data_IF_566572971249
#
_entry.id   IF_566572971249
#
_cell.length_a   1.000
_cell.length_b   1.000
_cell.length_c   1.000
_cell.angle_alpha   90.00
_cell.angle_beta   90.00
_cell.angle_gamma   90.00
#
_symmetry.space_group_name_H-M   'P 1'
#
loop_
_entity.id
_entity.type
_entity.pdbx_description
1 polymer ?
#
# COMPACT_ATOMS: atom_id res chain seq x y z
N UNK A 1 -17.49 -9.00 -10.32
CA UNK A 1 -17.42 -8.52 -8.47
C UNK A 1 -16.22 -8.14 -7.84
N UNK A 2 -15.14 -7.82 -6.86
CA UNK A 2 -13.78 -7.62 -6.75
C UNK A 2 -13.93 -8.53 -5.87
N UNK A 3 -12.76 -9.35 -5.93
CA UNK A 3 -11.73 -10.39 -4.73
C UNK A 3 -12.29 -9.72 -3.50
N UNK A 4 -12.52 -8.38 -3.21
CA UNK A 4 -12.47 -8.06 -2.04
C UNK A 4 -13.56 -8.39 -1.41
N UNK A 5 -14.78 -8.49 -2.30
CA UNK A 5 -16.11 -8.54 -1.73
C UNK A 5 -16.46 -10.03 -1.14
N UNK A 6 -15.73 -11.47 -1.71
CA UNK A 6 -15.94 -12.28 -1.37
C UNK A 6 -15.31 -12.91 -0.32
N UNK A 7 -14.27 -12.78 0.19
CA UNK A 7 -13.79 -13.07 1.13
C UNK A 7 -12.78 -11.96 2.12
N UNK A 8 -13.52 -11.25 2.70
CA UNK A 8 -13.26 -9.94 3.45
C UNK A 8 -12.63 -10.39 4.79
N UNK A 9 -12.38 -11.30 5.22
CA UNK A 9 -11.20 -11.56 6.47
C UNK A 9 -9.66 -12.25 5.84
N UNK A 10 -9.74 -12.36 4.38
CA UNK A 10 -8.88 -12.80 4.08
C UNK A 10 -7.81 -11.21 3.35
N UNK A 11 -6.37 -11.48 3.64
CA UNK A 11 -5.57 -10.61 3.09
C UNK A 11 -4.91 -10.57 1.70
N UNK A 12 -4.87 -9.58 1.32
CA UNK A 12 -4.79 -9.23 -0.36
C UNK A 12 -3.74 -10.36 -1.17
N UNK A 13 -2.40 -10.85 -0.64
CA UNK A 13 -1.55 -12.05 -0.61
C UNK A 13 -2.53 -13.24 -0.61
N UNK A 14 -2.79 -13.24 0.39
CA UNK A 14 -4.33 -14.58 0.00
C UNK A 14 -5.16 -15.04 -0.88
N UNK A 15 -5.70 -13.58 -0.90
CA UNK A 15 -6.52 -13.49 -2.08
C UNK A 15 -6.11 -13.86 -3.47
N UNK A 16 -5.00 -13.11 -3.78
CA UNK A 16 -4.16 -13.34 -5.42
C UNK A 16 -3.37 -14.72 -5.37
N UNK A 17 -2.51 -15.00 -3.96
CA UNK A 17 -2.84 -16.46 -3.83
C UNK A 17 -3.73 -17.43 -4.50
N UNK A 18 -5.00 -17.53 -3.60
CA UNK A 18 -6.04 -18.29 -4.55
C UNK A 18 -6.26 -18.33 -5.95
N UNK A 19 -6.47 -16.96 -6.39
CA UNK A 19 -7.20 -17.13 -7.87
C UNK A 19 -5.92 -17.08 -8.72
N UNK A 20 -4.89 -17.14 -7.96
CA UNK A 20 -3.33 -18.10 -8.96
C UNK A 20 -3.23 -18.95 -8.80
N UNK A 21 -3.71 -19.46 -7.69
CA UNK A 21 -3.41 -21.44 -7.42
C UNK A 21 -4.61 -22.11 -8.30
N UNK A 22 -5.70 -21.21 -7.97
CA UNK A 22 -7.29 -22.28 -8.95
C UNK A 22 -7.46 -21.84 -10.28
N UNK A 23 -7.21 -20.23 -10.87
CA UNK A 23 -6.99 -20.61 -12.10
C UNK A 23 -5.85 -20.13 -12.94
N UNK A 24 -4.97 -20.44 -11.93
CA UNK A 24 -3.47 -20.46 -12.82
C UNK A 24 -3.02 -21.81 -12.60
N UNK A 25 -1.46 -21.48 -12.60
CA UNK A 25 -0.60 -23.15 -12.65
C UNK A 25 -0.63 -23.63 -11.35
N UNK A 26 -1.07 -25.29 -11.81
CA UNK A 26 -1.82 -26.08 -10.45
C UNK A 26 -0.49 -26.39 -9.70
N UNK A 27 0.68 -26.07 -9.81
CA UNK A 27 2.19 -26.68 -9.77
C UNK A 27 2.42 -25.43 -8.49
N UNK A 28 2.88 -25.96 -7.41
CA UNK A 28 3.41 -24.71 -6.23
C UNK A 28 4.65 -24.44 -6.92
N UNK A 29 5.41 -25.15 -7.50
CA UNK A 29 6.52 -24.52 -7.60
C UNK A 29 6.94 -23.46 -8.71
N UNK A 30 5.82 -23.53 -10.30
CA UNK A 30 5.66 -22.70 -10.84
C UNK A 30 5.15 -21.50 -10.56
N UNK A 31 3.77 -21.89 -9.55
CA UNK A 31 3.37 -20.44 -8.09
C UNK A 31 4.70 -19.48 -7.81
N UNK A 32 5.22 -20.05 -7.21
CA UNK A 32 6.33 -19.94 -6.24
C UNK A 32 7.23 -18.91 -6.61
N UNK A 33 7.60 -19.49 -8.81
CA UNK A 33 8.52 -18.50 -9.40
C UNK A 33 7.78 -17.34 -10.11
N UNK A 34 6.47 -17.75 -10.27
CA UNK A 34 5.55 -16.48 -10.25
C UNK A 34 5.59 -15.30 -9.01
N UNK A 35 5.59 -16.06 -7.89
CA UNK A 35 5.14 -14.68 -6.60
C UNK A 35 6.42 -14.45 -6.53
N UNK A 36 7.23 -15.00 -6.85
CA UNK A 36 9.34 -15.00 -6.31
C UNK A 36 9.22 -15.31 -4.59
N UNK A 37 8.15 -16.44 -4.32
CA UNK A 37 8.08 -16.76 -2.97
C UNK A 37 8.89 -17.69 -2.82
N UNK A 38 9.64 -18.18 -1.89
CA UNK A 38 9.54 -19.87 -1.24
C UNK A 38 8.37 -20.73 -1.32
N UNK A 39 8.77 -21.96 -1.52
CA UNK A 39 7.67 -22.69 -2.08
C UNK A 39 6.69 -23.17 -0.55
N UNK A 40 7.60 -23.91 0.41
CA UNK A 40 7.18 -23.62 1.54
C UNK A 40 6.20 -22.53 2.16
N UNK A 41 6.41 -21.45 1.97
CA UNK A 41 5.73 -20.01 2.64
C UNK A 41 4.48 -20.54 1.42
N UNK A 42 4.39 -20.05 0.42
CA UNK A 42 3.15 -20.73 0.04
C UNK A 42 2.52 -21.48 0.10
N UNK A 43 2.87 -23.31 0.55
CA UNK A 43 2.13 -23.82 1.13
C UNK A 43 1.56 -23.95 2.58
N UNK A 44 2.66 -23.37 3.28
CA UNK A 44 2.07 -22.82 4.78
C UNK A 44 0.71 -21.50 4.36
N UNK A 45 0.85 -20.89 3.39
CA UNK A 45 -0.27 -20.03 3.24
C UNK A 45 -1.85 -20.81 2.73
N UNK A 46 -1.56 -22.00 2.48
CA UNK A 46 -2.60 -22.74 1.33
C UNK A 46 -2.94 -23.36 2.63
N UNK A 47 -2.36 -24.03 3.05
CA UNK A 47 -2.66 -25.17 4.45
C UNK A 47 -2.92 -24.17 5.56
N UNK A 48 -3.35 -23.00 5.65
CA UNK A 48 -3.88 -21.72 6.14
C UNK A 48 -5.30 -21.38 5.81
N UNK A 49 -5.37 -21.35 4.37
CA UNK A 49 -6.39 -20.57 3.64
C UNK A 49 -7.63 -21.39 3.44
N UNK A 50 -7.16 -22.78 2.75
CA UNK A 50 -7.73 -23.79 2.31
C UNK A 50 -8.98 -24.49 3.65
N UNK A 51 -8.27 -24.65 4.80
CA UNK A 51 -9.70 -24.99 5.88
C UNK A 51 -10.41 -24.09 6.38
N UNK A 52 -9.92 -22.77 6.21
CA UNK A 52 -10.94 -21.25 6.43
C UNK A 52 -12.03 -21.32 5.06
N UNK A 53 -11.78 -21.68 3.83
CA UNK A 53 -12.49 -21.85 2.57
C UNK A 53 -13.66 -23.01 3.34
N UNK A 54 -13.65 -24.00 3.47
CA UNK A 54 -14.27 -25.24 3.43
C UNK A 54 -14.82 -24.97 4.47
N UNK A 55 -15.03 -24.03 5.42
CA UNK A 55 -15.82 -23.79 6.72
C UNK A 55 -16.63 -22.95 6.76
N UNK A 56 -16.08 -22.09 5.14
CA UNK A 56 -16.74 -21.32 4.62
C UNK A 56 -18.06 -21.18 3.67
N UNK A 57 -17.70 -22.74 3.23
CA UNK A 57 -18.89 -23.02 2.32
C UNK A 57 -18.12 -22.29 0.77
N UNK A 58 -17.17 -22.11 0.73
CA UNK A 58 -16.51 -21.23 -0.52
C UNK A 58 -16.19 -21.99 -1.44
N UNK A 59 -15.26 -23.32 -1.10
CA UNK A 59 -15.25 -24.10 -1.75
C UNK A 59 -15.98 -25.32 -2.18
N UNK A 60 -16.35 -25.45 -3.49
CA UNK A 60 -17.23 -26.49 -3.96
C UNK A 60 -16.36 -27.51 -5.49
N UNK A 61 -16.53 -28.91 -4.07
CA UNK A 61 -16.13 -30.05 -5.32
C UNK A 61 -17.08 -30.13 -6.29
N UNK A 62 -17.02 -29.86 -7.31
CA UNK A 62 -17.84 -30.06 -8.81
C UNK A 62 -16.93 -31.71 -9.14
N UNK A 63 -17.10 -32.48 -9.76
CA UNK A 63 -16.11 -34.14 -10.61
C UNK A 63 -15.02 -33.88 -9.92
N UNK A 64 -14.86 -33.80 -8.93
CA UNK A 64 -13.89 -34.02 -8.24
C UNK A 64 -12.45 -32.83 -8.30
N UNK A 65 -13.01 -31.83 -9.16
CA UNK A 65 -12.09 -30.59 -9.50
C UNK A 65 -12.70 -29.24 -8.20
N UNK A 66 -11.74 -29.38 -7.11
CA UNK A 66 -12.25 -27.98 -6.63
C UNK A 66 -12.41 -26.57 -7.39
N UNK A 67 -13.13 -26.25 -6.56
CA UNK A 67 -13.57 -24.28 -7.24
C UNK A 67 -13.82 -23.70 -6.71
N UNK A 68 -13.46 -22.52 -6.76
CA UNK A 68 -14.03 -21.15 -5.57
C UNK A 68 -15.53 -20.89 -6.12
N UNK A 69 -16.36 -21.11 -5.22
CA UNK A 69 -17.59 -20.64 -5.63
C UNK A 69 -17.81 -18.73 -5.15
N UNK A 70 -18.47 -18.12 -6.31
CA UNK A 70 -18.17 -17.17 -6.31
C UNK A 70 -20.12 -16.52 -5.93
N UNK A 71 -20.40 -17.21 -6.09
CA UNK A 71 -21.78 -17.31 -5.80
C UNK A 71 -22.39 -17.28 -4.23
N UNK A 72 -22.80 -16.15 -3.96
CA UNK A 72 -23.58 -16.17 -2.02
C UNK A 72 -23.79 -17.48 -2.04
N UNK A 73 -23.60 -18.62 -0.99
CA UNK A 73 -24.23 -18.69 -0.56
C UNK A 73 -25.99 -18.16 0.40
N UNK A 74 -27.03 -18.44 0.16
CA UNK A 74 -28.14 -17.99 0.69
C UNK A 74 -27.55 -17.99 2.39
N UNK A 75 -28.52 -16.48 2.79
CA UNK A 75 -28.18 -15.73 4.00
C UNK A 75 -28.95 -16.84 5.23
N UNK A 76 -28.24 -17.62 6.06
CA UNK A 76 -28.64 -18.23 7.55
C UNK A 76 -29.58 -17.16 7.74
N UNK A 77 -31.16 -17.59 8.44
CA UNK A 77 -32.21 -16.91 8.47
C UNK A 77 -31.79 -15.71 9.74
N UNK A 78 -31.85 -14.53 9.61
CA UNK A 78 -31.68 -13.26 10.72
C UNK A 78 -32.82 -13.29 11.44
N UNK A 79 -32.17 -13.36 12.45
CA UNK A 79 -32.91 -12.74 13.88
C UNK A 79 -33.40 -11.55 13.81
N UNK A 80 -34.20 -10.74 14.07
CA UNK A 80 -35.11 -9.55 13.69
C UNK A 80 -33.89 -8.40 14.21
N UNK A 81 -33.55 -7.34 13.59
CA UNK A 81 -33.28 -6.32 14.54
C UNK A 81 -33.85 -5.32 15.11
N UNK A 82 -33.55 -4.80 16.47
CA UNK A 82 -34.08 -4.25 16.68
C UNK A 82 -33.36 -2.59 16.56
N UNK A 83 -35.20 -1.83 16.68
CA UNK A 83 -34.82 -0.40 16.02
C UNK A 83 -33.49 0.50 16.05
N UNK A 84 -32.74 1.01 14.87
CA UNK A 84 -31.88 1.83 15.01
C UNK A 84 -32.13 3.16 16.08
N UNK A 85 -31.79 3.32 17.13
CA UNK A 85 -31.78 4.99 17.51
C UNK A 85 -30.72 5.76 17.01
N UNK A 86 -31.08 6.51 16.40
CA UNK A 86 -30.71 7.79 15.61
C UNK A 86 -29.65 8.57 16.49
N UNK A 87 -28.26 7.98 16.19
CA UNK A 87 -26.72 8.66 16.53
C UNK A 87 -26.52 10.44 16.11
N UNK A 88 -27.36 10.92 16.56
CA UNK A 88 -26.87 12.46 16.05
C UNK A 88 -25.34 12.28 15.91
N UNK A 89 -25.29 12.76 14.17
CA UNK A 89 -23.62 12.42 13.48
C UNK A 89 -22.98 14.32 14.15
N UNK A 90 -21.86 14.38 14.92
CA UNK A 90 -20.64 14.65 15.20
C UNK A 90 -20.10 14.68 13.94
N UNK A 91 -20.11 16.36 12.53
CA UNK A 91 -19.40 16.05 11.77
C UNK A 91 -17.64 15.40 12.10
N UNK A 92 -17.60 14.69 11.29
CA UNK A 92 -15.65 13.87 11.58
C UNK A 92 -15.09 15.08 10.57
N UNK A 93 -14.15 16.08 11.31
CA UNK A 93 -12.81 16.35 11.13
C UNK A 93 -12.53 15.51 9.85
N UNK A 94 -12.20 16.03 8.47
CA UNK A 94 -11.29 15.63 7.49
C UNK A 94 -10.50 14.86 7.96
N UNK A 95 -9.86 13.88 7.44
CA UNK A 95 -8.63 13.05 7.82
C UNK A 95 -7.10 14.27 7.74
N UNK A 96 -6.50 14.45 7.95
CA UNK A 96 -4.79 15.08 7.39
C UNK A 96 -4.47 14.72 5.78
N UNK A 97 -4.43 13.52 5.84
CA UNK A 97 -4.71 13.14 3.73
C UNK A 97 -5.66 13.83 3.51
N UNK A 98 -6.72 13.92 3.35
CA UNK A 98 -8.19 13.95 2.80
C UNK A 98 -7.88 16.05 2.72
N UNK A 99 -7.95 16.16 3.97
CA UNK A 99 -7.59 17.99 3.72
C UNK A 99 -6.53 18.08 3.11
N UNK A 100 -5.54 17.10 2.90
CA UNK A 100 -4.27 17.76 1.68
C UNK A 100 -4.44 17.76 0.33
N UNK A 101 -5.23 16.28 0.21
CA UNK A 101 -6.38 15.73 -1.00
C UNK A 101 -7.00 17.17 -1.73
N UNK A 102 -7.79 17.04 -1.00
CA UNK A 102 -8.49 18.80 -0.74
C UNK A 102 -8.21 20.07 -1.68
N UNK A 103 -7.17 20.62 -0.62
CA UNK A 103 -6.20 21.27 -1.03
C UNK A 103 -5.79 21.54 -2.39
N UNK A 104 -5.48 20.26 -2.44
CA UNK A 104 -4.58 19.56 -3.98
C UNK A 104 -5.03 18.90 -4.90
N UNK A 105 -6.30 19.70 -5.53
CA UNK A 105 -7.32 18.72 -6.79
C UNK A 105 -6.34 17.86 -7.74
N UNK A 106 -5.02 18.10 -8.11
CA UNK A 106 -4.40 17.30 -9.04
C UNK A 106 -3.70 16.23 -9.15
N UNK A 107 -3.50 16.03 -7.61
CA UNK A 107 -2.71 14.82 -7.33
C UNK A 107 -4.00 14.03 -5.95
N UNK A 108 -5.15 14.37 -6.13
CA UNK A 108 -5.89 14.14 -5.08
C UNK A 108 -6.19 12.52 -4.90
N UNK A 109 -6.75 11.67 -6.19
CA UNK A 109 -6.68 10.20 -6.41
C UNK A 109 -5.24 9.47 -5.90
N UNK A 110 -4.42 9.94 -5.93
CA UNK A 110 -2.85 9.57 -5.62
C UNK A 110 -3.27 9.52 -3.64
N UNK A 111 -3.39 10.65 -3.17
CA UNK A 111 -3.03 11.01 -1.93
C UNK A 111 -4.56 10.05 -1.35
N UNK A 112 -5.63 10.49 -1.95
CA UNK A 112 -6.82 9.55 -1.15
C UNK A 112 -6.10 8.32 -1.37
N UNK A 113 -5.64 7.66 -2.26
CA UNK A 113 -5.51 6.32 -2.62
C UNK A 113 -4.39 5.58 -1.75
N UNK A 114 -3.12 6.24 -1.27
CA UNK A 114 -2.31 6.26 -0.44
C UNK A 114 -2.70 6.20 0.84
N UNK A 115 -3.38 7.40 1.11
CA UNK A 115 -4.28 7.15 2.82
C UNK A 115 -5.09 5.83 3.25
N UNK A 116 -5.53 5.63 2.13
CA UNK A 116 -6.71 3.95 2.45
C UNK A 116 -5.60 2.75 2.19
N UNK A 117 -4.65 2.90 1.33
CA UNK A 117 -3.77 1.27 1.33
C UNK A 117 -2.83 1.34 2.37
N UNK A 118 -2.30 2.91 2.64
CA UNK A 118 -0.98 2.68 3.83
C UNK A 118 -1.10 4.06 4.63
N UNK A 119 -2.22 3.70 5.45
CA UNK A 119 -3.00 5.34 6.56
C UNK A 119 -1.65 5.00 7.91
N UNK A 120 -0.99 3.91 7.90
CA UNK A 120 0.41 4.07 8.97
C UNK A 120 1.47 4.98 8.66
N UNK A 121 1.61 4.85 7.26
CA UNK A 121 2.65 6.04 6.78
C UNK A 121 2.15 7.28 6.02
N UNK A 122 1.08 7.48 5.63
CA UNK A 122 0.01 8.68 4.97
C UNK A 122 0.02 9.53 5.83
N UNK A 123 -0.73 8.62 6.72
CA UNK A 123 -1.45 9.83 8.19
C UNK A 123 -0.26 10.47 8.27
N UNK A 124 0.50 10.14 9.73
CA UNK A 124 1.72 11.23 10.23
C UNK A 124 2.50 11.50 8.80
N UNK A 125 2.58 11.18 7.71
CA UNK A 125 3.20 12.15 7.15
C UNK A 125 2.58 13.49 6.61
N UNK A 126 0.95 13.17 6.06
CA UNK A 126 0.47 14.16 6.26
C UNK A 126 -0.19 15.34 7.52
N UNK A 127 0.19 14.59 8.60
CA UNK A 127 -0.26 15.57 9.52
C UNK A 127 1.33 16.56 9.99
N UNK A 128 2.55 16.00 9.86
CA UNK A 128 3.92 16.32 10.34
C UNK A 128 4.66 17.06 9.34
N UNK A 129 4.47 16.41 7.98
CA UNK A 129 5.13 17.01 7.00
C UNK A 129 4.49 17.21 5.84
N UNK A 130 3.60 17.68 5.63
CA UNK A 130 2.16 17.84 4.36
C UNK A 130 3.16 17.50 2.98
N UNK A 131 3.93 18.67 3.05
CA UNK A 131 4.96 18.84 1.80
C UNK A 131 5.41 17.85 1.55
N UNK A 132 6.42 16.86 1.62
CA UNK A 132 7.09 15.76 1.77
C UNK A 132 6.30 14.73 1.11
N UNK A 133 4.59 14.30 1.27
CA UNK A 133 3.41 13.56 1.10
C UNK A 133 3.06 14.11 -0.37
N UNK A 134 2.87 15.55 -0.44
CA UNK A 134 2.83 15.92 -1.79
C UNK A 134 3.62 15.62 -3.02
N UNK A 135 5.23 16.28 -2.51
CA UNK A 135 6.09 16.84 -3.78
C UNK A 135 6.10 14.71 -4.11
N UNK A 136 5.96 13.75 -3.16
CA UNK A 136 5.99 12.45 -3.54
C UNK A 136 4.86 12.47 -4.00
N UNK A 137 3.91 12.57 -4.04
CA UNK A 137 2.58 11.99 -4.85
C UNK A 137 2.84 12.78 -6.24
N UNK A 138 3.63 14.20 -6.39
CA UNK A 138 3.28 14.80 -7.77
C UNK A 138 4.74 14.04 -8.49
N UNK A 139 5.65 13.48 -7.70
CA UNK A 139 6.85 12.85 -8.24
C UNK A 139 6.54 11.59 -9.25
N UNK A 140 5.16 10.98 -8.09
CA UNK A 140 4.88 9.75 -8.62
C UNK A 140 3.65 10.44 -9.74
N UNK A 141 3.48 11.41 -10.73
CA UNK A 141 2.96 12.03 -11.40
C UNK A 141 3.26 11.62 -12.83
N UNK A 142 4.89 11.83 -12.99
CA UNK A 142 5.52 11.19 -13.85
C UNK A 142 5.68 9.61 -14.52
N UNK A 143 5.12 8.65 -13.63
CA UNK A 143 5.28 7.86 -14.06
C UNK A 143 3.83 7.04 -15.02
N UNK A 144 3.71 6.18 -15.89
CA UNK A 144 2.80 5.73 -16.66
C UNK A 144 1.18 5.63 -15.71
N UNK A 145 0.48 6.10 -16.12
CA UNK A 145 -1.06 6.11 -14.96
C UNK A 145 -1.04 4.90 -14.23
N UNK A 146 -1.31 3.59 -14.89
CA UNK A 146 -1.44 2.45 -14.44
C UNK A 146 -0.42 2.06 -13.26
N UNK A 147 0.75 3.06 -12.95
CA UNK A 147 1.70 2.85 -12.19
C UNK A 147 2.05 3.32 -11.15
N UNK A 148 1.25 4.93 -11.42
CA UNK A 148 1.95 6.17 -10.68
C UNK A 148 1.34 5.68 -8.77
N UNK A 149 0.04 5.13 -8.94
CA UNK A 149 -0.05 5.17 -7.18
C UNK A 149 1.04 3.58 -7.09
N UNK A 150 1.16 2.42 -7.29
CA UNK A 150 1.61 1.88 -7.04
C UNK A 150 3.54 2.03 -6.57
N UNK A 151 4.08 3.06 -8.12
CA UNK A 151 5.31 3.95 -7.36
C UNK A 151 4.97 4.68 -5.77
N UNK A 152 4.13 5.38 -5.90
CA UNK A 152 4.17 6.32 -4.67
C UNK A 152 3.68 5.41 -3.63
N UNK A 153 3.10 4.52 -3.32
CA UNK A 153 2.98 3.43 -2.25
C UNK A 153 4.34 2.37 -1.59
N UNK A 154 5.12 1.79 -2.74
CA UNK A 154 6.69 1.67 -2.69
C UNK A 154 7.55 2.17 -1.94
N UNK A 155 7.59 3.43 -2.12
CA UNK A 155 8.25 4.62 -1.83
C UNK A 155 7.87 5.63 -0.11
N UNK A 156 6.68 5.11 -0.28
CA UNK A 156 5.97 6.27 1.26
C UNK A 156 6.39 5.45 1.97
N UNK A 157 7.44 4.57 2.70
CA UNK A 157 8.26 4.36 3.96
C UNK A 157 9.32 4.65 3.99
N UNK A 158 10.10 4.32 2.62
CA UNK A 158 11.48 5.12 2.67
C UNK A 158 11.40 6.84 2.56
N UNK A 159 10.57 7.33 2.14
CA UNK A 159 10.12 8.82 2.14
C UNK A 159 9.96 9.03 3.25
N UNK A 160 9.17 8.65 4.57
CA UNK A 160 8.68 8.56 5.72
C UNK A 160 10.37 9.01 6.41
N UNK A 161 11.11 7.41 6.38
CA UNK A 161 12.51 7.16 7.22
C UNK A 161 13.33 8.50 6.73
N UNK A 162 13.14 8.70 5.04
CA UNK A 162 14.38 10.07 4.99
C UNK A 162 13.93 11.61 5.33
N UNK A 163 12.50 11.64 5.20
CA UNK A 163 11.92 13.16 6.20
C UNK A 163 12.68 12.81 7.83
N UNK A 164 12.31 11.68 8.47
CA UNK A 164 12.94 11.68 10.07
C UNK A 164 14.52 11.99 9.89
N UNK A 165 15.47 11.29 9.10
CA UNK A 165 16.76 11.25 8.88
C UNK A 165 17.63 12.22 8.74
N UNK A 166 16.79 12.76 7.43
CA UNK A 166 17.54 14.18 6.70
C UNK A 166 16.63 15.45 6.72
N UNK A 167 15.44 15.52 7.60
CA UNK A 167 14.79 16.84 7.50
C UNK A 167 14.01 16.46 6.31
N UNK A 168 12.67 17.26 6.72
CA UNK A 168 11.51 17.23 5.98
C UNK A 168 11.84 18.29 4.67
N UNK A 169 12.29 18.90 4.66
CA UNK A 169 12.30 20.45 3.78
C UNK A 169 13.41 19.96 2.79
N UNK A 170 14.68 19.34 3.12
CA UNK A 170 15.98 18.56 2.12
C UNK A 170 15.10 17.32 1.41
N UNK A 171 14.12 16.65 1.71
CA UNK A 171 13.07 15.70 1.00
C UNK A 171 12.51 16.22 0.01
N UNK A 172 11.66 17.45 0.59
CA UNK A 172 10.91 17.59 -0.19
C UNK A 172 11.49 18.80 -1.57
N UNK A 173 12.82 19.17 -1.46
CA UNK A 173 13.29 19.85 -2.35
C UNK A 173 13.98 18.58 -3.13
N UNK A 174 14.68 17.56 -2.91
CA UNK A 174 14.68 16.35 -3.80
C UNK A 174 13.76 15.96 -4.31
N UNK A 175 12.45 15.54 -3.79
CA UNK A 175 11.22 15.46 -4.88
C UNK A 175 10.90 15.86 -5.78
N UNK A 176 10.81 17.43 -5.38
CA UNK A 176 10.58 18.52 -6.23
C UNK A 176 11.40 18.18 -7.51
N UNK A 177 12.64 18.24 -7.09
CA UNK A 177 13.74 18.80 -7.92
C UNK A 177 13.86 17.53 -9.01
N UNK A 178 13.48 16.22 -8.86
CA UNK A 178 13.85 15.02 -9.05
C UNK A 178 12.56 14.90 -10.30
N UNK A 179 10.98 15.37 -9.87
CA UNK A 179 10.12 15.42 -10.52
C UNK A 179 10.25 16.15 -11.61
N UNK A 180 11.32 17.18 -12.02
CA UNK A 180 11.31 18.14 -13.27
C UNK A 180 12.77 17.32 -14.17
N UNK A 181 13.27 16.88 -13.21
CA UNK A 181 14.53 16.20 -14.51
C UNK A 181 14.66 14.48 -14.45
N UNK A 182 13.69 14.13 -14.08
CA UNK A 182 14.06 12.63 -14.35
C UNK A 182 12.28 11.74 -14.86
N UNK A 183 12.40 10.51 -15.94
CA UNK A 183 11.51 10.02 -16.27
C UNK A 183 11.36 8.83 -14.85
N UNK A 184 12.40 8.77 -14.13
CA UNK A 184 11.55 8.11 -12.56
C UNK A 184 12.65 8.68 -11.90
N UNK A 185 11.72 10.19 -11.54
CA UNK A 185 11.78 10.85 -9.97
C UNK A 185 12.71 9.91 -8.67
N UNK A 186 11.83 8.90 -8.50
CA UNK A 186 12.04 8.31 -6.87
C UNK A 186 13.48 8.33 -7.09
N UNK A 187 14.50 7.13 -7.93
CA UNK A 187 15.92 6.88 -7.80
C UNK A 187 16.71 7.92 -8.21
N UNK A 188 16.11 9.09 -8.74
CA UNK A 188 16.72 10.57 -8.48
C UNK A 188 17.04 11.18 -7.44
N UNK A 189 15.29 11.23 -6.34
CA UNK A 189 15.47 11.75 -5.33
C UNK A 189 16.45 11.03 -4.52
N UNK A 190 16.62 9.97 -4.81
CA UNK A 190 17.46 8.76 -3.77
C UNK A 190 19.16 9.47 -3.79
N UNK A 191 19.43 9.55 -4.86
CA UNK A 191 20.50 10.02 -5.66
C UNK A 191 21.24 11.75 -4.78
N UNK A 192 20.18 12.58 -5.17
CA UNK A 192 20.24 14.01 -4.72
C UNK A 192 20.69 14.02 -3.10
N UNK A 193 19.18 13.16 -2.34
CA UNK A 193 19.81 12.98 -1.42
C UNK A 193 20.62 12.28 -0.06
N UNK A 194 21.33 11.51 -1.16
CA UNK A 194 22.81 10.93 -1.03
C UNK A 194 24.04 11.75 -1.34
N UNK A 195 23.98 12.61 -2.06
CA UNK A 195 25.06 13.97 -1.93
C UNK A 195 24.89 14.69 -1.20
N UNK A 196 23.39 15.42 -0.64
CA UNK A 196 23.25 16.42 0.18
C UNK A 196 23.66 15.70 1.99
N UNK A 197 24.15 14.37 2.24
CA UNK A 197 24.30 13.99 3.44
C UNK A 197 25.74 14.70 3.41
N UNK A 198 26.35 15.09 4.30
CA UNK A 198 27.53 15.92 4.99
C UNK A 198 28.67 14.35 5.19
N UNK A 199 29.76 14.20 4.70
CA UNK A 199 30.78 13.08 4.67
C UNK A 199 30.71 13.45 6.26
N UNK A 200 30.74 11.93 7.11
CA UNK A 200 30.85 11.98 8.84
C UNK A 200 32.81 12.69 8.97
N UNK A 201 33.77 13.31 7.78
CA UNK A 201 34.54 13.36 7.73
C UNK A 201 34.60 15.05 7.97
N UNK A 202 33.51 15.93 7.21
CA UNK A 202 33.18 17.00 7.88
C UNK A 202 33.05 17.42 9.52
N UNK A 203 32.69 16.40 10.65
CA UNK A 203 32.16 16.65 11.81
C UNK A 203 33.84 16.59 12.25
N UNK A 204 34.41 16.05 12.24
CA UNK A 204 35.19 15.82 12.27
C UNK A 204 36.85 16.62 12.02
N UNK A 205 37.04 17.84 11.18
CA UNK A 205 37.39 18.90 10.62
C UNK A 205 37.72 19.85 11.86
N UNK A 206 36.76 19.54 13.06
CA UNK A 206 36.92 21.13 13.54
C UNK A 206 36.88 20.53 15.22
N UNK A 207 38.42 19.31 15.66
CA UNK A 207 39.00 19.62 16.85
C UNK A 207 39.71 20.22 16.58
N UNK A 208 40.26 21.34 16.77
CA UNK A 208 41.53 21.85 17.10
C UNK A 208 42.61 21.41 17.75
N UNK A 209 43.70 21.49 16.88
CA UNK A 209 45.04 21.00 17.82
C UNK A 209 46.06 22.50 17.41
N UNK A 210 46.55 23.05 17.90
CA UNK A 210 47.22 24.35 18.21
C UNK A 210 47.07 25.63 17.04
#
# INVERSE_FOLDING_TARGET
MAPRELFPWMGLRERVLLVLYYEGPKDLKALALELAERPRTLRYLLERVIPALERAGALVVEDGVARLSLEKAPPAERQAPAEPKAKRSKRKEPSPVQALAEANPHVRGLLLQVGKRLPKEAQPLAASHPGVLLRAAEAALAYPEGRRASALILWLPEVRAWAKTLGAEAVEEALREAAKHAREPFPYAKKLLAKARPSPDEERGEVLLF
#
